data_IF_366810431223
#
_entry.id   IF_366810431223
#
_cell.length_a   1.000
_cell.length_b   1.000
_cell.length_c   1.000
_cell.angle_alpha   90.00
_cell.angle_beta   90.00
_cell.angle_gamma   90.00
#
_symmetry.space_group_name_H-M   'P 1'
#
loop_
_entity.id
_entity.type
_entity.pdbx_description
1 polymer ?
#
# COMPACT_ATOMS: atom_id res chain seq x y z
N UNK A 1 8.81 -7.85 11.78
CA UNK A 1 8.51 -8.57 10.77
C UNK A 1 7.07 -8.25 10.39
N UNK A 2 6.22 -7.92 9.35
CA UNK A 2 4.98 -7.25 9.04
C UNK A 2 4.40 -8.04 9.39
N UNK A 3 2.94 -8.47 9.89
CA UNK A 3 1.67 -9.34 9.68
C UNK A 3 2.04 -9.99 8.48
N UNK A 4 2.30 -11.31 8.39
CA UNK A 4 1.96 -12.10 7.16
C UNK A 4 0.62 -12.73 7.18
N UNK A 5 0.07 -11.87 6.20
CA UNK A 5 -1.89 -12.54 6.32
C UNK A 5 -2.49 -11.30 6.28
N UNK A 6 -2.21 -10.06 6.64
CA UNK A 6 -3.20 -9.17 6.60
C UNK A 6 -3.74 -8.64 5.26
N UNK A 7 -5.13 -8.54 5.58
CA UNK A 7 -5.65 -8.29 3.89
C UNK A 7 -5.26 -6.61 3.64
N UNK A 8 -5.72 -6.63 2.27
CA UNK A 8 -5.13 -5.40 1.00
C UNK A 8 -5.64 -4.27 2.16
N UNK A 9 -7.26 -4.75 2.35
CA UNK A 9 -8.30 -3.53 2.76
C UNK A 9 -7.64 -3.19 3.91
N UNK A 10 -7.61 -4.16 5.44
CA UNK A 10 -7.05 -3.74 6.36
C UNK A 10 -5.28 -2.69 6.36
N UNK A 11 -4.66 -3.47 5.33
CA UNK A 11 -3.63 -2.73 5.25
C UNK A 11 -3.36 -1.46 4.78
N UNK A 12 -4.06 -0.67 3.77
CA UNK A 12 -4.52 0.19 3.44
C UNK A 12 -5.03 1.28 3.95
N UNK A 13 -6.13 0.76 5.13
CA UNK A 13 -6.79 1.59 6.44
C UNK A 13 -5.56 1.98 7.12
N UNK A 14 -4.79 1.12 7.28
CA UNK A 14 -3.60 1.55 8.25
C UNK A 14 -2.78 2.71 7.66
N UNK A 15 -2.59 2.49 6.40
CA UNK A 15 -1.62 3.32 5.59
C UNK A 15 -2.43 4.79 5.55
N UNK A 16 -3.45 4.94 5.39
CA UNK A 16 -4.46 5.87 5.57
C UNK A 16 -4.53 6.63 6.87
N UNK A 17 -4.47 5.88 7.71
CA UNK A 17 -4.45 6.23 9.31
C UNK A 17 -3.55 6.85 9.72
N UNK A 18 -2.46 6.32 9.32
CA UNK A 18 -0.46 7.02 9.54
C UNK A 18 -0.88 8.31 8.79
N UNK A 19 -1.02 8.41 7.57
CA UNK A 19 -1.01 9.55 6.94
C UNK A 19 -1.98 10.71 8.04
N UNK A 20 -3.26 10.51 8.07
CA UNK A 20 -4.30 11.32 8.92
C UNK A 20 -3.70 11.81 9.85
N UNK A 21 -3.04 11.07 10.90
CA UNK A 21 -2.10 11.43 12.23
C UNK A 21 -1.34 12.19 11.81
N UNK A 22 -0.20 11.83 10.71
CA UNK A 22 0.30 12.83 10.30
C UNK A 22 0.34 14.30 9.52
N UNK A 23 -0.48 14.29 8.83
CA UNK A 23 -1.25 15.32 8.61
C UNK A 23 -1.90 16.18 9.31
N UNK A 24 -2.52 16.01 10.88
CA UNK A 24 -2.48 16.44 12.03
C UNK A 24 -1.55 16.97 12.84
N UNK A 25 -0.54 16.77 12.27
CA UNK A 25 0.54 16.72 13.33
C UNK A 25 1.20 18.58 13.17
N UNK A 26 1.16 19.32 14.20
CA UNK A 26 1.13 20.64 14.08
C UNK A 26 2.77 20.95 14.28
N UNK A 27 3.76 19.71 14.52
CA UNK A 27 5.17 20.48 14.69
C UNK A 27 5.73 20.15 13.66
N UNK A 28 6.96 21.00 13.46
CA UNK A 28 7.93 21.61 12.18
C UNK A 28 8.13 19.63 11.44
N UNK A 29 8.31 19.29 11.97
CA UNK A 29 9.08 17.46 11.88
C UNK A 29 7.86 16.87 10.88
N UNK A 30 7.16 16.48 11.73
CA UNK A 30 5.38 16.28 11.44
C UNK A 30 5.40 16.43 10.10
N UNK A 31 5.52 18.27 10.00
CA UNK A 31 5.23 18.69 8.21
C UNK A 31 6.22 18.26 7.75
N UNK A 32 7.35 18.07 7.47
CA UNK A 32 8.66 17.92 7.18
C UNK A 32 8.10 16.07 6.61
N UNK A 33 7.86 14.97 7.39
CA UNK A 33 7.54 13.94 6.98
C UNK A 33 6.27 13.67 6.25
N UNK A 34 5.05 14.30 6.45
CA UNK A 34 4.29 14.04 6.01
C UNK A 34 4.34 14.49 4.23
N UNK A 35 4.81 15.79 4.16
CA UNK A 35 5.51 16.02 2.74
C UNK A 35 6.50 14.94 2.23
N UNK A 36 7.11 14.47 2.70
CA UNK A 36 8.20 13.48 2.37
C UNK A 36 6.89 11.91 2.11
N UNK A 37 6.08 11.61 2.92
CA UNK A 37 5.30 10.66 2.90
C UNK A 37 4.19 10.70 1.33
N UNK A 38 3.24 12.31 1.12
CA UNK A 38 2.80 12.36 0.37
C UNK A 38 3.37 12.42 -0.97
N UNK A 39 4.81 12.82 -0.85
CA UNK A 39 5.97 13.09 -2.36
C UNK A 39 6.35 11.51 -2.67
N UNK A 40 6.24 10.56 -2.12
CA UNK A 40 6.31 8.93 -1.96
C UNK A 40 4.77 8.52 -2.32
N UNK A 41 4.13 8.70 -1.82
CA UNK A 41 2.71 7.90 -2.51
C UNK A 41 2.27 8.64 -4.19
N UNK A 42 2.46 10.13 -4.39
CA UNK A 42 2.16 10.73 -5.32
C UNK A 42 3.13 10.07 -6.96
N UNK A 43 4.83 10.20 -6.32
CA UNK A 43 5.30 9.32 -7.00
C UNK A 43 5.02 7.61 -7.46
N UNK A 44 4.54 6.68 -6.62
CA UNK A 44 4.30 5.93 -6.78
C UNK A 44 2.89 5.83 -7.34
N UNK A 45 3.08 5.55 -8.79
CA UNK A 45 1.88 5.39 -9.64
C UNK A 45 1.05 3.97 -8.91
N UNK A 46 1.56 2.70 -8.76
CA UNK A 46 1.11 1.67 -8.47
C UNK A 46 0.04 1.83 -7.32
N UNK A 47 0.39 2.68 -6.36
CA UNK A 47 -0.66 2.49 -4.59
C UNK A 47 -1.76 3.07 -5.12
N UNK A 48 -2.02 3.97 -6.02
CA UNK A 48 -3.04 4.54 -7.12
C UNK A 48 -4.20 3.50 -7.36
N UNK A 49 -3.31 2.28 -7.89
CA UNK A 49 -4.15 0.83 -8.63
C UNK A 49 -4.30 0.02 -7.36
N UNK A 50 -3.73 -0.18 -6.15
CA UNK A 50 -4.28 -0.73 -5.31
C UNK A 50 -5.36 -0.45 -4.46
N UNK A 51 -5.17 1.08 -4.56
CA UNK A 51 -6.19 1.62 -4.07
C UNK A 51 -7.61 1.13 -3.83
N UNK A 52 -7.32 1.38 -5.29
CA UNK A 52 -8.38 1.26 -6.37
C UNK A 52 -9.62 0.05 -6.25
N UNK A 53 -8.56 -0.84 -6.41
CA UNK A 53 -8.45 -2.48 -6.27
C UNK A 53 -8.79 -2.71 -4.65
N UNK A 54 -8.47 -2.26 -3.59
CA UNK A 54 -8.51 -2.19 -1.75
C UNK A 54 -10.39 -1.92 -2.46
N UNK A 55 -10.98 -0.97 -2.55
CA UNK A 55 -12.32 -0.19 -2.57
C UNK A 55 -13.12 -1.22 -3.28
N UNK A 56 -12.94 -1.67 -4.47
CA UNK A 56 -13.83 -2.65 -4.97
C UNK A 56 -13.88 -3.80 -3.96
N UNK A 57 -12.50 -3.98 -3.12
CA UNK A 57 -12.86 -5.65 -2.37
C UNK A 57 -13.71 -4.78 -1.40
N UNK A 58 -13.66 -3.88 -1.22
CA UNK A 58 -14.75 -3.53 -0.22
C UNK A 58 -15.96 -3.22 -0.52
N UNK A 59 -16.43 -3.58 -2.02
CA UNK A 59 -17.88 -3.46 -2.12
C UNK A 59 -17.98 -2.35 -2.99
N UNK A 60 -17.04 -1.32 -2.88
CA UNK A 60 -17.27 -0.15 -4.25
C UNK A 60 -17.28 -0.31 -5.61
N UNK A 61 -18.05 -0.82 -6.52
CA UNK A 61 -18.37 -1.27 -7.73
C UNK A 61 -18.40 -0.82 -8.77
N UNK A 62 -18.47 0.41 -8.64
CA UNK A 62 -18.53 1.61 -9.52
C UNK A 62 -17.30 2.02 -9.74
N UNK A 63 -16.03 1.21 -9.52
CA UNK A 63 -14.74 1.87 -9.68
C UNK A 63 -14.02 0.94 -10.48
N UNK A 64 -14.57 -0.31 -10.76
CA UNK A 64 -13.71 -1.10 -11.78
C UNK A 64 -13.64 -0.80 -13.54
N UNK A 65 -14.31 0.27 -13.88
CA UNK A 65 -13.92 0.89 -15.19
C UNK A 65 -12.62 1.94 -14.73
N UNK A 66 -12.22 2.08 -13.91
CA UNK A 66 -11.75 3.32 -13.50
C UNK A 66 -9.82 2.94 -13.00
N UNK A 67 -9.81 1.44 -13.44
CA UNK A 67 -8.24 0.75 -13.68
C UNK A 67 -8.01 0.88 -14.41
N UNK A 68 -6.74 0.99 -14.72
CA UNK A 68 -6.22 1.34 -15.80
C UNK A 68 -6.14 -0.23 -16.64
N UNK A 69 -6.06 -1.05 -16.00
CA UNK A 69 -6.53 -2.47 -16.45
C UNK A 69 -7.55 -2.99 -16.21
N UNK A 70 -7.97 -3.79 -17.11
CA UNK A 70 -9.36 -4.56 -17.05
C UNK A 70 -9.32 -5.71 -16.53
N UNK A 71 -9.44 -6.12 -15.35
CA UNK A 71 -9.60 -7.39 -14.44
C UNK A 71 -10.88 -8.12 -14.92
N UNK A 72 -10.84 -9.61 -14.65
CA UNK A 72 -11.73 -10.46 -14.46
C UNK A 72 -12.11 -9.93 -13.07
N UNK A 73 -13.13 -10.52 -12.20
CA UNK A 73 -13.47 -10.58 -11.03
C UNK A 73 -12.61 -11.40 -10.01
N UNK A 74 -12.44 -12.73 -11.15
CA UNK A 74 -11.46 -13.32 -9.89
C UNK A 74 -9.80 -13.25 -10.48
N UNK A 75 -9.37 -12.13 -10.69
CA UNK A 75 -8.21 -11.73 -10.68
C UNK A 75 -8.05 -10.62 -9.59
N UNK A 76 -9.10 -9.73 -9.48
CA UNK A 76 -9.46 -8.68 -8.85
C UNK A 76 -9.18 -9.02 -7.04
N UNK A 77 -9.76 -10.88 -7.26
CA UNK A 77 -9.82 -11.53 -5.77
C UNK A 77 -8.41 -12.01 -4.94
N UNK A 78 -7.61 -12.17 -6.32
CA UNK A 78 -6.03 -12.79 -6.14
C UNK A 78 -5.21 -11.05 -5.42
N UNK A 79 -5.77 -9.86 -5.61
CA UNK A 79 -5.33 -9.45 -4.92
C UNK A 79 -5.78 -8.90 -3.11
N UNK A 80 -6.88 -9.96 -2.49
CA UNK A 80 -7.03 -9.93 -1.05
C UNK A 80 -5.80 -9.71 0.09
N UNK A 81 -5.20 -10.32 -0.33
CA UNK A 81 -3.87 -10.62 0.44
C UNK A 81 -2.57 -9.86 0.22
N UNK A 82 -2.44 -9.37 -1.03
CA UNK A 82 -1.66 -8.68 -1.75
C UNK A 82 -0.89 -7.73 -0.62
N UNK A 83 0.73 -8.17 -0.72
CA UNK A 83 1.90 -7.16 0.00
C UNK A 83 1.59 -5.17 -0.26
N UNK A 84 1.38 -4.65 0.24
CA UNK A 84 1.47 -3.18 -0.25
C UNK A 84 3.38 -2.55 0.35
N UNK A 85 3.92 -3.27 0.25
CA UNK A 85 5.21 -3.22 0.21
C UNK A 85 6.14 -3.74 -0.59
N UNK A 86 6.58 -2.67 -1.82
CA UNK A 86 7.63 -2.86 -2.69
C UNK A 86 8.77 -3.76 -2.70
N UNK A 87 8.65 -3.85 -1.80
CA UNK A 87 10.30 -4.99 -1.27
C UNK A 87 9.74 -5.73 -0.38
N UNK A 88 9.47 -7.66 -0.59
CA UNK A 88 10.06 -8.31 0.71
C UNK A 88 11.37 -7.74 0.84
N UNK A 89 12.18 -6.71 1.30
CA UNK A 89 13.37 -6.20 2.20
C UNK A 89 14.07 -7.66 2.74
N UNK A 90 13.13 -8.79 3.04
CA UNK A 90 13.14 -9.27 4.22
C UNK A 90 14.95 -10.26 3.60
N UNK A 91 15.79 -10.09 4.19
CA UNK A 91 16.99 -10.90 4.67
C UNK A 91 17.74 -11.49 4.14
N UNK A 92 17.46 -11.42 2.46
CA UNK A 92 18.04 -12.48 1.42
C UNK A 92 19.46 -11.75 1.77
N UNK A 93 19.79 -10.31 1.49
CA UNK A 93 21.32 -9.69 1.05
C UNK A 93 22.07 -10.01 2.26
N UNK A 94 21.29 -10.26 3.77
CA UNK A 94 22.07 -10.77 4.69
C UNK A 94 22.45 -12.10 4.82
N UNK A 95 21.43 -13.30 4.30
CA UNK A 95 21.96 -14.90 4.49
C UNK A 95 23.28 -14.85 3.39
N UNK A 96 23.23 -13.96 2.51
CA UNK A 96 23.75 -14.18 1.27
C UNK A 96 25.41 -13.75 1.43
N UNK A 97 25.37 -12.55 2.59
CA UNK A 97 26.78 -12.46 3.52
C UNK A 97 27.42 -13.03 4.55
N UNK A 98 26.66 -13.80 4.55
CA UNK A 98 26.93 -15.26 6.17
C UNK A 98 27.28 -16.53 4.89
N UNK A 99 27.39 -16.51 3.83
CA UNK A 99 27.56 -17.90 3.15
C UNK A 99 28.91 -17.47 1.61
N UNK A 100 29.32 -16.23 1.95
CA UNK A 100 30.95 -15.81 1.41
C UNK A 100 31.61 -15.69 2.81
#
# INVERSE_FOLDING_TARGET
LESKGLKLTESIDLVEDQIQILKNSSNEIGKKVFDKTKKVIERNKGYKDILLISKILNGEKNLIQKLKINYTPSEIICFSYASITSCDVERTFSKYKSFL
#
